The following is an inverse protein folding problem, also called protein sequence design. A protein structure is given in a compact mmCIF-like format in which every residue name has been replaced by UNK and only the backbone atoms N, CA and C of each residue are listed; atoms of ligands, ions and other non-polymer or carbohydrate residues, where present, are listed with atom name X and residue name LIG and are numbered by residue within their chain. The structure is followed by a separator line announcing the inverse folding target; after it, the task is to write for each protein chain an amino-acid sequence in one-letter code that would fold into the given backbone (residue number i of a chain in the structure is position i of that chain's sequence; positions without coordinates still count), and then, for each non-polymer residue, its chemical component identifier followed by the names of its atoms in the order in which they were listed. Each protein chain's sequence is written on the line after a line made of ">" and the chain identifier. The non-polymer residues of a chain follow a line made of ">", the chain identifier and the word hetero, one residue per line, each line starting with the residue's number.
data_IF_234151138844
#
_entry.id   IF_234151138844
#
_cell.length_a   1.000
_cell.length_b   1.000
_cell.length_c   1.000
_cell.angle_alpha   90.00
_cell.angle_beta   90.00
_cell.angle_gamma   90.00
#
_symmetry.space_group_name_H-M   'P 1'
#
loop_
_entity.id
_entity.type
_entity.pdbx_description
1 polymer ?
#
# COMPACT_ATOMS: atom_id res chain seq x y z
N UNK A 1 9.79 25.76 36.41
CA UNK A 1 10.10 24.45 35.08
C UNK A 1 9.04 25.07 33.93
N UNK A 2 10.05 24.61 32.78
CA UNK A 2 9.17 24.26 31.34
C UNK A 2 7.85 23.89 31.04
N UNK A 3 6.92 24.87 30.42
CA UNK A 3 5.70 24.24 30.12
C UNK A 3 6.19 22.86 28.93
N UNK A 4 4.70 22.45 29.23
CA UNK A 4 4.47 20.91 27.39
C UNK A 4 4.13 21.39 26.67
N UNK A 5 4.53 21.53 25.63
CA UNK A 5 3.67 21.71 24.21
C UNK A 5 2.63 20.53 24.25
N UNK A 6 1.48 20.91 23.59
CA UNK A 6 0.37 20.41 23.20
C UNK A 6 0.20 19.85 21.91
N UNK A 7 0.55 18.39 21.97
CA UNK A 7 0.12 17.88 20.44
C UNK A 7 -0.59 18.67 19.50
N UNK A 8 -0.11 18.71 18.00
CA UNK A 8 -0.89 19.22 17.37
C UNK A 8 -2.53 18.23 16.66
N UNK A 9 -2.05 16.79 17.69
CA UNK A 9 -3.24 15.75 16.73
C UNK A 9 -3.28 14.86 17.85
N UNK A 10 -3.96 14.03 18.42
CA UNK A 10 -4.35 12.97 18.44
C UNK A 10 -4.83 11.88 18.02
N UNK A 11 -4.43 10.92 18.28
CA UNK A 11 -4.95 8.84 17.75
C UNK A 11 -5.91 8.66 18.70
N UNK A 12 -7.01 7.24 18.63
CA UNK A 12 -7.41 6.62 20.10
C UNK A 12 -5.96 6.34 21.20
N UNK A 13 -6.38 5.78 22.22
CA UNK A 13 -6.03 5.61 22.60
C UNK A 13 -5.22 4.12 22.85
N UNK A 14 -4.38 3.69 23.02
CA UNK A 14 -3.50 2.37 22.30
C UNK A 14 -3.77 1.64 21.19
N UNK A 15 -3.92 2.49 20.41
CA UNK A 15 -3.57 2.21 18.74
C UNK A 15 -2.30 1.76 18.51
N UNK A 16 -1.35 1.77 19.35
CA UNK A 16 0.14 1.54 19.25
C UNK A 16 0.73 2.28 17.63
N UNK A 17 0.41 3.66 17.28
CA UNK A 17 0.86 4.35 15.77
C UNK A 17 2.76 4.16 16.08
N UNK A 18 3.22 3.15 14.93
CA UNK A 18 4.49 2.92 15.32
C UNK A 18 5.13 3.34 13.85
N UNK A 19 4.38 3.70 12.58
CA UNK A 19 5.23 3.98 11.34
C UNK A 19 4.20 5.64 10.81
N UNK A 20 4.71 6.61 10.31
CA UNK A 20 4.20 7.71 9.66
C UNK A 20 4.65 7.68 8.42
N UNK A 21 4.30 8.33 7.50
CA UNK A 21 4.68 8.70 6.09
C UNK A 21 3.69 10.15 5.58
N UNK A 22 3.85 11.11 5.07
CA UNK A 22 3.17 12.00 4.62
C UNK A 22 3.07 11.75 3.20
N UNK A 23 1.77 12.42 2.83
CA UNK A 23 1.31 11.59 1.48
C UNK A 23 2.07 12.36 0.68
N UNK A 24 1.86 12.35 -1.24
CA UNK A 24 2.32 13.34 -1.93
C UNK A 24 0.84 13.34 -2.90
N UNK A 25 0.71 14.09 -4.08
CA UNK A 25 0.04 14.20 -5.26
C UNK A 25 -0.19 12.90 -5.89
N UNK A 26 0.81 11.66 -6.23
CA UNK A 26 0.65 10.26 -6.97
C UNK A 26 -0.32 9.95 -6.20
N UNK A 27 -0.46 9.70 -4.74
CA UNK A 27 -1.69 9.15 -4.25
C UNK A 27 -2.93 9.36 -4.43
N UNK A 28 -3.61 10.31 -5.17
CA UNK A 28 -4.48 10.77 -6.02
C UNK A 28 -5.31 11.97 -5.50
N UNK A 29 -6.15 12.47 -5.85
CA UNK A 29 -6.66 13.75 -5.29
C UNK A 29 -7.54 13.14 -3.71
N UNK A 30 -7.86 12.66 -3.12
CA UNK A 30 -8.42 12.29 -1.98
C UNK A 30 -7.42 11.69 -1.00
N UNK A 31 -6.04 11.72 -1.79
CA UNK A 31 -4.85 11.55 -0.69
C UNK A 31 -4.13 12.26 -0.71
N UNK A 32 -3.65 13.20 -1.36
CA UNK A 32 -3.03 13.69 -1.86
C UNK A 32 -2.30 14.35 -1.08
N UNK A 33 -3.07 15.20 0.25
CA UNK A 33 -2.26 16.03 1.30
C UNK A 33 -2.98 15.57 2.34
N UNK A 34 -1.46 15.00 3.24
CA UNK A 34 -1.90 14.34 4.69
C UNK A 34 -1.02 13.30 4.95
N UNK A 35 -1.03 12.66 6.12
CA UNK A 35 -0.34 11.93 6.52
C UNK A 35 -0.70 10.34 6.69
N UNK A 36 -0.15 9.71 6.15
CA UNK A 36 -0.69 7.79 6.73
C UNK A 36 0.06 7.27 7.97
N UNK A 37 -0.67 6.70 8.57
CA UNK A 37 0.16 5.79 9.77
C UNK A 37 -0.69 4.66 10.26
N UNK A 38 0.44 4.11 10.65
CA UNK A 38 0.54 2.14 10.99
C UNK A 38 0.21 2.30 11.98
N UNK A 39 -1.15 2.10 12.43
CA UNK A 39 -1.66 1.34 13.82
C UNK A 39 -1.51 -0.37 14.37
N UNK A 40 -0.01 -0.74 14.70
CA UNK A 40 0.29 -1.72 15.32
C UNK A 40 -1.03 -2.44 15.86
N UNK A 41 -1.84 -1.74 16.61
CA UNK A 41 -3.02 -2.12 17.51
C UNK A 41 -2.47 -2.80 18.93
N UNK A 42 -3.56 -2.47 19.64
CA UNK A 42 -3.71 -2.18 20.98
C UNK A 42 -3.51 -4.28 21.61
N UNK A 43 -2.77 -3.48 22.64
CA UNK A 43 -2.65 -5.42 23.72
C UNK A 43 -2.93 -5.10 24.70
N UNK A 44 -3.17 -3.44 25.15
CA UNK A 44 -3.93 -4.02 26.79
C UNK A 44 -5.32 -3.08 26.60
N UNK A 45 -6.36 -3.37 25.82
CA UNK A 45 -7.68 -2.95 25.96
C UNK A 45 -8.58 -4.17 25.79
N UNK A 46 -9.63 -4.48 26.84
CA UNK A 46 -10.79 -5.25 26.84
C UNK A 46 -11.38 -5.32 25.30
N UNK A 47 -11.72 -3.96 24.43
CA UNK A 47 -11.85 -3.63 23.25
C UNK A 47 -10.64 -3.54 22.53
N UNK A 48 -10.35 -4.68 21.31
CA UNK A 48 -9.13 -3.90 20.90
C UNK A 48 -9.53 -2.88 19.82
N UNK A 49 -8.06 -2.33 19.45
CA UNK A 49 -8.25 -1.05 18.59
C UNK A 49 -6.42 -0.88 18.07
N UNK A 50 -6.79 0.00 17.01
CA UNK A 50 -5.93 -0.12 15.66
C UNK A 50 -5.95 -1.33 14.81
N UNK A 51 -4.79 -2.01 14.03
CA UNK A 51 -4.80 -3.42 13.49
C UNK A 51 -4.66 -2.79 12.41
N UNK A 52 -4.72 -1.75 11.62
CA UNK A 52 -4.98 -0.71 10.65
C UNK A 52 -3.60 0.03 9.76
N UNK A 53 -4.01 0.88 8.55
CA UNK A 53 -3.26 1.93 8.05
C UNK A 53 -4.69 3.20 8.65
N UNK A 54 -4.39 4.40 8.71
CA UNK A 54 -5.12 5.63 8.62
C UNK A 54 -4.48 6.53 8.08
N UNK A 55 -5.25 7.18 7.17
CA UNK A 55 -4.73 8.82 6.45
C UNK A 55 -5.85 9.80 7.31
N UNK A 56 -4.69 10.71 8.05
CA UNK A 56 -5.12 12.11 8.79
C UNK A 56 -5.29 13.19 7.51
N UNK A 57 -6.16 13.65 7.15
CA UNK A 57 -5.99 14.79 5.95
C UNK A 57 -5.54 15.78 6.69
N UNK A 58 -4.87 17.08 5.40
CA UNK A 58 -4.36 18.28 5.72
C UNK A 58 -4.80 18.82 4.91
N UNK A 59 -4.56 20.74 5.93
CA UNK A 59 -5.09 21.77 4.88
C UNK A 59 -4.51 22.38 5.87
N UNK A 60 -3.63 23.47 4.74
CA UNK A 60 -2.58 24.52 5.03
C UNK A 60 -1.65 24.42 5.88
N UNK A 61 -1.21 22.74 5.66
CA UNK A 61 0.13 22.29 6.67
C UNK A 61 -0.39 21.73 8.14
N UNK A 62 -1.66 21.38 8.44
CA UNK A 62 -2.04 21.47 9.70
C UNK A 62 -3.29 19.99 9.38
N UNK A 63 -3.13 19.40 10.29
CA UNK A 63 -4.08 18.05 10.58
C UNK A 63 -5.79 19.07 10.25
N UNK A 64 -6.81 18.21 9.74
CA UNK A 64 -7.91 18.79 9.11
C UNK A 64 -8.97 17.73 9.05
N UNK A 65 -9.53 17.53 9.89
CA UNK A 65 -10.25 16.16 9.85
C UNK A 65 -9.90 14.72 11.08
N UNK A 66 -10.86 13.63 11.03
CA UNK A 66 -11.35 12.60 11.67
C UNK A 66 -9.47 11.73 11.18
N UNK A 67 -9.23 10.81 11.32
CA UNK A 67 -8.69 9.86 10.90
C UNK A 67 -9.58 9.15 10.11
N UNK A 68 -8.71 8.23 8.68
CA UNK A 68 -9.70 7.90 7.21
C UNK A 68 -8.91 6.58 7.67
N UNK A 69 -9.95 5.78 7.58
CA UNK A 69 -9.50 4.26 7.58
C UNK A 69 -8.88 4.12 5.93
N UNK A 70 -7.86 3.74 5.57
CA UNK A 70 -7.25 3.07 4.64
C UNK A 70 -6.85 2.14 4.32
N UNK A 71 -6.41 1.30 5.09
CA UNK A 71 -6.19 -0.38 5.07
C UNK A 71 -6.53 -1.17 6.07
N UNK A 72 -7.69 -1.72 6.32
CA UNK A 72 -8.65 -2.51 7.54
C UNK A 72 -8.20 -4.34 7.16
N UNK A 73 -8.64 -4.38 8.02
CA UNK A 73 -9.04 -6.09 7.85
C UNK A 73 -7.47 -6.64 8.57
N UNK A 74 -6.91 -6.51 8.88
CA UNK A 74 -5.22 -7.06 9.86
C UNK A 74 -5.63 -7.62 10.87
N UNK A 75 -7.00 -6.83 11.36
CA UNK A 75 -7.80 -8.04 12.55
C UNK A 75 -9.52 -8.73 12.01
N UNK A 76 -9.46 -9.47 12.27
CA UNK A 76 -11.16 -9.79 11.93
C UNK A 76 -11.99 -9.65 12.92
N UNK A 77 -13.36 -9.77 12.66
CA UNK A 77 -14.68 -9.87 13.47
C UNK A 77 -14.32 -11.11 14.26
N UNK A 78 -13.66 -12.40 13.36
CA UNK A 78 -13.77 -13.56 14.74
C UNK A 78 -12.53 -13.51 15.53
N UNK A 79 -11.89 -12.03 15.59
CA UNK A 79 -11.26 -11.99 16.92
C UNK A 79 -9.58 -12.33 16.58
N UNK A 80 -9.21 -12.86 15.58
CA UNK A 80 -8.07 -13.20 14.95
C UNK A 80 -7.65 -12.35 14.37
N UNK A 81 -6.17 -11.81 14.77
CA UNK A 81 -5.71 -10.67 14.29
C UNK A 81 -4.59 -11.68 13.16
N UNK A 82 -4.13 -11.19 11.69
CA UNK A 82 -4.14 -11.59 10.52
C UNK A 82 -2.61 -10.58 10.24
N UNK A 83 -2.59 -9.29 10.83
CA UNK A 83 -1.16 -8.65 10.57
C UNK A 83 -1.32 -8.11 11.61
N UNK A 84 -0.09 -6.67 11.78
CA UNK A 84 0.16 -5.87 12.28
C UNK A 84 0.88 -4.48 12.32
N UNK A 85 0.46 -3.44 11.44
CA UNK A 85 1.05 -2.53 10.53
C UNK A 85 2.27 -1.66 11.75
N UNK A 86 3.55 -1.70 11.16
CA UNK A 86 4.45 -1.37 11.73
C UNK A 86 4.92 0.08 10.75
N UNK A 87 6.07 0.04 10.17
CA UNK A 87 6.28 1.17 9.17
C UNK A 87 5.34 1.38 7.70
N UNK A 88 5.35 2.11 7.75
CA UNK A 88 4.79 3.16 5.79
C UNK A 88 5.77 3.64 5.33
N UNK A 89 5.51 3.41 4.40
CA UNK A 89 5.71 4.69 3.36
C UNK A 89 5.28 5.02 2.11
N UNK A 90 5.51 5.76 1.28
CA UNK A 90 4.87 6.22 -0.01
C UNK A 90 6.17 5.87 -1.27
N UNK A 91 5.58 5.57 -1.78
CA UNK A 91 6.49 4.90 -3.20
C UNK A 91 6.09 5.83 -4.15
N UNK A 92 7.39 7.01 -4.89
CA UNK A 92 7.03 8.16 -5.53
C UNK A 92 6.15 8.01 -7.11
N UNK A 93 5.67 7.06 -6.99
CA UNK A 93 4.15 6.38 -7.96
C UNK A 93 2.99 6.38 -7.67
N UNK A 94 2.98 6.56 -6.32
CA UNK A 94 1.13 6.50 -5.70
C UNK A 94 1.12 5.38 -5.08
N UNK A 95 2.24 4.55 -4.47
CA UNK A 95 1.67 3.16 -3.82
C UNK A 95 2.21 3.80 -2.24
N UNK A 96 1.62 3.13 -1.63
CA UNK A 96 1.40 2.83 -0.03
C UNK A 96 1.86 1.81 -0.02
N UNK A 97 3.25 2.11 0.49
CA UNK A 97 4.14 0.49 1.16
C UNK A 97 3.58 0.48 2.93
N UNK A 98 3.78 -0.86 3.17
CA UNK A 98 3.17 -1.15 4.71
C UNK A 98 4.05 -2.58 5.24
N UNK A 99 4.69 -2.33 6.00
CA UNK A 99 5.88 -3.56 6.80
C UNK A 99 4.86 -3.74 8.07
N UNK A 100 4.34 -5.26 7.99
CA UNK A 100 3.61 -5.92 8.82
C UNK A 100 4.18 -6.99 9.49
N UNK A 101 4.58 -6.93 10.70
CA UNK A 101 5.54 -7.40 11.27
C UNK A 101 4.87 -9.34 11.86
N UNK A 102 3.68 -8.95 12.37
CA UNK A 102 3.15 -10.33 12.73
C UNK A 102 3.02 -11.03 11.45
N UNK A 103 2.20 -10.74 10.56
CA UNK A 103 2.52 -12.02 9.23
C UNK A 103 3.94 -11.91 8.33
N UNK A 104 5.07 -10.98 8.75
CA UNK A 104 6.15 -11.49 8.12
C UNK A 104 5.77 -11.01 6.75
N UNK A 105 4.92 -9.84 6.17
CA UNK A 105 4.65 -9.39 4.70
C UNK A 105 4.85 -7.98 4.63
N UNK A 106 5.24 -7.41 3.31
CA UNK A 106 5.57 -6.19 2.96
C UNK A 106 4.29 -6.35 1.94
N UNK A 107 3.10 -5.31 1.96
CA UNK A 107 2.32 -5.04 1.29
C UNK A 107 2.72 -3.57 0.65
N UNK A 108 2.36 -3.11 -0.72
CA UNK A 108 1.87 -2.55 -2.02
C UNK A 108 0.51 -2.46 -1.98
N UNK A 109 -0.04 -1.25 -1.82
CA UNK A 109 -1.11 -1.05 -1.98
C UNK A 109 -1.47 0.26 -3.13
N UNK A 110 -2.22 -0.30 -3.96
CA UNK A 110 -1.75 0.63 -5.32
C UNK A 110 -3.30 0.83 -5.98
N UNK A 111 -3.65 1.85 -6.43
CA UNK A 111 -4.94 2.30 -7.12
C UNK A 111 -5.24 1.13 -7.92
N UNK A 112 -6.43 0.77 -8.18
CA UNK A 112 -6.74 -0.30 -9.06
C UNK A 112 -7.27 0.47 -10.55
N UNK A 113 -6.52 1.24 -11.09
CA UNK A 113 -6.67 1.56 -12.44
C UNK A 113 -7.01 0.47 -13.37
N UNK A 114 -8.29 0.20 -13.87
CA UNK A 114 -8.37 -0.92 -14.93
C UNK A 114 -7.33 -1.00 -15.83
N UNK A 115 -6.45 -1.75 -16.03
CA UNK A 115 -5.40 -2.11 -17.05
C UNK A 115 -6.25 -1.89 -18.27
N UNK A 116 -5.70 -0.86 -19.16
CA UNK A 116 -6.43 -0.75 -20.68
C UNK A 116 -6.13 -1.96 -21.27
N UNK A 117 -6.92 -3.00 -21.59
CA UNK A 117 -6.62 -4.12 -22.43
C UNK A 117 -5.40 -4.48 -23.10
N UNK A 118 -4.16 -5.22 -22.69
CA UNK A 118 -3.08 -5.72 -23.54
C UNK A 118 -4.15 -5.91 -24.97
N UNK A 119 -3.49 -5.59 -25.74
CA UNK A 119 -3.96 -6.08 -27.51
C UNK A 119 -3.27 -7.08 -27.34
N UNK A 120 -3.77 -8.22 -28.18
CA UNK A 120 -3.37 -9.66 -28.28
C UNK A 120 -1.97 -9.81 -29.19
N UNK A 121 -1.21 -10.29 -28.66
CA UNK A 121 -0.27 -10.32 -29.57
C UNK A 121 -0.35 -11.45 -30.43
N UNK A 122 -0.27 -10.68 -31.73
CA UNK A 122 -0.10 -11.56 -32.77
C UNK A 122 1.41 -12.64 -32.78
N UNK A 123 0.90 -13.68 -32.90
CA UNK A 123 1.87 -14.73 -33.08
C UNK A 123 2.66 -14.70 -34.35
N UNK A 124 3.81 -14.10 -34.35
CA UNK A 124 4.55 -14.86 -35.28
C UNK A 124 4.30 -16.30 -35.70
N UNK A 125 4.67 -16.82 -36.87
CA UNK A 125 4.46 -17.90 -37.27
C UNK A 125 5.65 -18.00 -38.01
N UNK A 126 7.03 -18.82 -37.29
CA UNK A 126 8.39 -19.23 -37.57
C UNK A 126 8.15 -20.13 -38.85
N UNK A 127 8.15 -19.54 -40.50
CA UNK A 127 8.57 -20.60 -41.64
C UNK A 127 9.78 -21.38 -41.37
N UNK A 128 9.24 -22.78 -41.78
CA UNK A 128 10.59 -23.77 -42.00
C UNK A 128 10.54 -23.47 -43.38
N UNK A 129 11.92 -23.45 -43.49
CA UNK A 129 12.64 -23.28 -45.56
C UNK A 129 12.54 -25.03 -45.55
N UNK A 130 12.16 -24.64 -47.16
CA UNK A 130 12.54 -26.51 -47.48
C UNK A 130 13.96 -26.64 -47.64
N UNK A 131 14.55 -27.64 -47.93
CA UNK A 131 16.04 -28.49 -48.01
C UNK A 131 15.72 -28.41 -49.73
N UNK A 132 17.04 -27.62 -50.57
CA UNK A 132 17.41 -27.92 -51.93
C UNK A 132 17.92 -29.34 -51.83
N UNK A 133 17.91 -30.24 -52.67
CA UNK A 133 18.15 -31.45 -53.35
C UNK A 133 19.34 -31.00 -53.93
N UNK A 134 20.52 -31.54 -53.85
CA UNK A 134 21.79 -31.76 -55.33
C UNK A 134 21.62 -32.87 -55.95
N UNK A 135 21.16 -33.40 -56.84
CA UNK A 135 21.91 -34.35 -57.92
C UNK A 135 22.54 -33.63 -58.76
N UNK A 136 23.37 -34.26 -59.07
CA UNK A 136 24.99 -33.68 -60.30
C UNK A 136 24.55 -35.64 -60.86
N UNK A 137 24.34 -35.79 -62.16
CA UNK A 137 25.39 -36.33 -62.92
C UNK A 137 24.35 -36.73 -64.31
N UNK A 138 24.99 -36.66 -65.63
CA UNK A 138 24.76 -36.89 -66.70
C UNK A 138 24.81 -36.02 -67.98
N UNK A 139 26.01 -35.60 -68.63
CA UNK A 139 26.74 -35.48 -70.24
C UNK A 139 27.14 -36.51 -70.45
#
# INVERSE_FOLDING_TARGET
>A
VASAIVPDYSLGSHVAALGLAFSSPAMGAKFADGVFVGEHGSWNRANPVGYEVVFVPFRDGRPAGDPIDFVTGFRGNDGLTRGRPVGVTVDPRGALIIADDLSNTIWRVTVNTPSAAAKPATTATSGVAPAVSADRSGM
#
